data_IF_638437307844
#
_entry.id   IF_638437307844
#
_cell.length_a   1.000
_cell.length_b   1.000
_cell.length_c   1.000
_cell.angle_alpha   90.00
_cell.angle_beta   90.00
_cell.angle_gamma   90.00
#
_symmetry.space_group_name_H-M   'P 1'
#
loop_
_entity.id
_entity.type
_entity.pdbx_description
1 polymer ?
#
# COMPACT_ATOMS: atom_id res chain seq x y z
N UNK A 1 -20.99 18.37 -0.90
CA UNK A 1 -21.38 17.04 -1.44
C UNK A 1 -21.48 15.77 -0.47
N UNK A 2 -22.83 15.22 -0.59
CA UNK A 2 -23.53 14.61 0.83
C UNK A 2 -22.68 13.32 0.54
N UNK A 3 -21.45 13.06 1.11
CA UNK A 3 -20.61 11.69 1.19
C UNK A 3 -21.63 10.74 1.71
N UNK A 4 -22.45 10.09 0.74
CA UNK A 4 -23.53 8.98 1.41
C UNK A 4 -22.55 7.55 2.43
N UNK A 5 -22.92 7.64 3.31
CA UNK A 5 -22.85 6.54 4.02
C UNK A 5 -23.47 5.17 3.31
N UNK A 6 -22.37 4.60 2.35
CA UNK A 6 -23.25 3.70 1.95
C UNK A 6 -22.60 2.69 2.10
N UNK A 7 -23.61 1.40 1.99
CA UNK A 7 -23.35 -0.02 3.02
C UNK A 7 -22.32 -0.88 1.86
N UNK A 8 -22.47 -0.75 0.97
CA UNK A 8 -21.68 -1.61 -0.26
C UNK A 8 -19.98 -1.22 0.14
N UNK A 9 -19.82 -0.11 0.49
CA UNK A 9 -18.10 0.33 -0.05
C UNK A 9 -17.79 -0.31 2.16
N UNK A 10 -18.46 -0.90 2.83
CA UNK A 10 -18.11 -1.73 3.95
C UNK A 10 -17.52 -2.70 3.32
N UNK A 11 -17.81 -3.48 2.10
CA UNK A 11 -17.15 -4.70 1.68
C UNK A 11 -15.75 -4.02 1.14
N UNK A 12 -15.25 -3.08 0.88
CA UNK A 12 -13.99 -2.90 0.30
C UNK A 12 -13.07 -2.35 1.62
N UNK A 13 -13.71 -1.60 2.10
CA UNK A 13 -12.68 -1.31 3.42
C UNK A 13 -12.52 -2.70 4.44
N UNK A 14 -14.04 -3.12 4.59
CA UNK A 14 -13.35 -4.88 4.57
C UNK A 14 -12.78 -5.55 4.12
N UNK A 15 -12.79 -5.74 2.80
CA UNK A 15 -11.26 -6.22 2.13
C UNK A 15 -10.02 -5.58 2.49
N UNK A 16 -10.25 -4.65 2.31
CA UNK A 16 -9.01 -3.85 3.30
C UNK A 16 -8.36 -4.17 4.89
N UNK A 17 -9.49 -4.41 5.72
CA UNK A 17 -9.20 -4.35 7.10
C UNK A 17 -8.73 -6.10 6.88
N UNK A 18 -9.26 -7.03 6.36
CA UNK A 18 -9.13 -8.20 6.48
C UNK A 18 -7.68 -8.47 6.15
N UNK A 19 -7.16 -8.90 7.64
CA UNK A 19 -5.92 -9.34 7.62
C UNK A 19 -5.38 -10.18 6.87
N UNK A 20 -4.75 -9.72 5.85
CA UNK A 20 -3.62 -10.76 4.65
C UNK A 20 -3.08 -11.77 4.69
N UNK A 21 -3.07 -12.19 6.40
CA UNK A 21 -2.37 -13.73 6.64
C UNK A 21 -3.40 -14.79 6.94
N UNK A 22 -4.44 -14.08 7.24
CA UNK A 22 -5.48 -15.32 7.50
C UNK A 22 -6.84 -15.32 6.18
N UNK A 23 -5.92 -15.10 5.05
CA UNK A 23 -6.88 -15.10 3.64
C UNK A 23 -5.61 -16.35 3.10
N UNK A 24 -6.16 -17.11 2.88
CA UNK A 24 -5.19 -18.64 2.42
C UNK A 24 -5.86 -18.65 1.10
N UNK A 25 -6.42 -17.81 0.24
CA UNK A 25 -6.45 -18.14 -1.27
C UNK A 25 -5.53 -17.54 -2.77
N UNK A 26 -4.38 -17.25 -1.99
CA UNK A 26 -3.28 -16.87 -3.13
C UNK A 26 -2.08 -17.90 -2.23
N UNK A 27 -0.89 -18.11 -3.06
CA UNK A 27 0.11 -18.89 -2.73
C UNK A 27 1.30 -18.31 -1.71
N UNK A 28 1.34 -18.34 -0.84
CA UNK A 28 2.10 -17.75 0.08
C UNK A 28 3.24 -18.17 -0.40
N UNK A 29 4.41 -16.72 -1.24
CA UNK A 29 6.03 -16.97 -1.33
C UNK A 29 6.90 -17.00 -0.30
N UNK A 30 7.40 -17.67 0.90
CA UNK A 30 8.13 -17.69 2.12
C UNK A 30 9.43 -17.90 1.40
N UNK A 31 9.93 -18.68 0.56
CA UNK A 31 11.49 -18.70 0.05
C UNK A 31 11.06 -18.75 -1.78
N UNK A 32 12.05 -18.25 -2.35
CA UNK A 32 11.71 -18.00 -4.25
C UNK A 32 11.89 -18.80 -4.56
N UNK A 33 12.13 -19.97 -4.25
CA UNK A 33 11.92 -21.28 -4.73
C UNK A 33 10.37 -21.81 -4.62
N UNK A 34 9.45 -21.32 -4.17
CA UNK A 34 8.21 -21.60 -3.90
C UNK A 34 7.10 -20.87 -4.78
N UNK A 35 8.17 -19.96 -5.84
CA UNK A 35 7.37 -19.51 -6.77
C UNK A 35 7.12 -19.95 -8.03
N UNK A 36 6.02 -20.07 -9.33
CA UNK A 36 5.85 -20.90 -9.92
C UNK A 36 5.11 -20.19 -11.14
N UNK A 37 5.22 -18.81 -11.11
CA UNK A 37 4.95 -18.22 -12.27
C UNK A 37 3.47 -17.54 -12.05
N UNK A 38 3.11 -17.77 -10.84
CA UNK A 38 1.18 -17.13 -10.39
C UNK A 38 1.36 -15.79 -10.47
N UNK A 39 0.42 -15.45 -11.06
CA UNK A 39 0.24 -13.60 -11.12
C UNK A 39 0.04 -13.24 -10.05
N UNK A 40 -1.35 -13.60 -9.17
CA UNK A 40 -1.15 -12.96 -7.75
C UNK A 40 -0.73 -13.84 -6.55
N UNK A 41 0.69 -13.35 -5.73
CA UNK A 41 1.29 -14.14 -4.56
C UNK A 41 1.25 -13.15 -3.94
N UNK A 42 1.47 -13.80 -2.75
CA UNK A 42 1.74 -13.28 -1.20
C UNK A 42 3.26 -13.36 -0.89
N UNK A 43 3.72 -12.25 -0.48
CA UNK A 43 5.08 -12.27 -0.14
C UNK A 43 5.58 -11.77 1.15
N UNK A 44 6.30 -12.70 1.85
CA UNK A 44 6.50 -12.55 3.52
C UNK A 44 8.72 -12.64 2.79
N UNK A 45 8.91 -11.30 2.78
CA UNK A 45 10.38 -10.72 2.83
C UNK A 45 10.76 -10.81 4.02
N UNK A 46 10.14 -10.48 5.25
CA UNK A 46 10.75 -10.67 6.41
C UNK A 46 10.08 -11.01 7.74
N UNK A 47 10.51 -11.77 8.75
CA UNK A 47 9.90 -11.98 9.97
C UNK A 47 9.61 -13.52 9.68
N UNK A 48 10.32 -14.39 9.34
CA UNK A 48 10.14 -16.20 9.26
C UNK A 48 10.52 -16.32 10.86
N UNK A 49 9.69 -17.06 11.64
CA UNK A 49 10.02 -18.11 12.68
C UNK A 49 10.91 -18.81 12.69
N UNK A 50 11.75 -18.85 13.73
CA UNK A 50 13.25 -19.85 14.06
C UNK A 50 14.14 -19.16 12.98
N UNK A 51 14.08 -18.34 12.22
CA UNK A 51 15.88 -17.73 11.73
C UNK A 51 16.33 -16.83 12.67
N UNK A 52 17.82 -17.18 12.48
CA UNK A 52 18.85 -15.86 12.76
C UNK A 52 18.74 -14.37 12.15
N UNK A 53 19.21 -13.51 12.57
CA UNK A 53 18.84 -12.10 11.59
C UNK A 53 19.62 -11.88 10.88
N UNK A 54 20.82 -13.13 10.20
CA UNK A 54 21.21 -13.41 9.00
C UNK A 54 21.08 -13.75 8.19
N UNK A 55 20.21 -15.48 8.47
CA UNK A 55 19.25 -15.81 7.74
C UNK A 55 18.06 -15.10 7.09
N UNK A 56 17.73 -14.13 7.89
CA UNK A 56 16.57 -13.31 7.69
C UNK A 56 17.10 -12.14 6.63
N UNK A 57 18.31 -11.41 6.78
CA UNK A 57 19.26 -10.98 5.81
C UNK A 57 19.29 -11.08 4.57
N UNK A 58 19.38 -12.40 4.33
CA UNK A 58 19.80 -13.13 3.14
C UNK A 58 18.40 -13.81 2.69
N UNK A 59 17.08 -14.33 3.23
CA UNK A 59 16.48 -14.10 2.54
C UNK A 59 15.26 -13.37 2.09
N UNK A 60 15.58 -11.74 2.61
CA UNK A 60 15.49 -10.61 2.25
C UNK A 60 15.91 -10.20 0.94
N UNK A 61 17.45 -10.27 0.83
CA UNK A 61 18.07 -9.96 -0.07
C UNK A 61 18.16 -10.96 -1.51
N UNK A 62 17.30 -12.15 -1.30
CA UNK A 62 17.44 -13.43 -2.20
C UNK A 62 15.68 -12.46 -2.72
N UNK A 63 14.81 -11.91 -2.56
CA UNK A 63 13.78 -11.57 -2.90
C UNK A 63 13.78 -10.16 -3.90
N UNK A 64 14.83 -9.32 -2.64
CA UNK A 64 15.31 -7.96 -3.49
C UNK A 64 15.76 -8.59 -5.18
N UNK A 65 16.68 -9.39 -4.98
CA UNK A 65 17.10 -9.87 -6.38
C UNK A 65 16.64 -10.39 -7.15
N UNK A 66 15.27 -11.73 -7.16
CA UNK A 66 14.61 -12.32 -7.53
C UNK A 66 13.67 -11.06 -7.89
N UNK A 67 13.23 -9.96 -7.21
CA UNK A 67 12.32 -8.66 -7.62
C UNK A 67 13.25 -7.91 -9.40
N UNK A 68 13.85 -7.84 -9.02
CA UNK A 68 15.50 -6.98 -9.43
C UNK A 68 15.60 -7.56 -11.18
N UNK A 69 15.77 -8.73 -10.60
CA UNK A 69 16.12 -10.18 -11.78
C UNK A 69 15.29 -9.87 -13.12
N UNK A 70 14.18 -10.16 -13.19
CA UNK A 70 13.17 -10.10 -14.26
C UNK A 70 11.95 -9.48 -14.43
N UNK A 71 10.93 -9.08 -15.14
CA UNK A 71 9.81 -8.94 -15.19
C UNK A 71 8.91 -10.29 -15.23
N UNK A 72 8.16 -10.57 -14.35
CA UNK A 72 7.34 -11.19 -13.45
C UNK A 72 5.69 -11.59 -14.31
N UNK A 73 5.13 -12.35 -14.12
CA UNK A 73 3.64 -12.53 -14.76
C UNK A 73 2.47 -11.54 -13.78
N UNK A 74 3.45 -10.99 -12.10
CA UNK A 74 2.45 -10.85 -11.10
C UNK A 74 1.48 -9.17 -11.05
N UNK A 75 0.70 -9.99 -11.70
CA UNK A 75 -0.67 -8.54 -11.58
C UNK A 75 -0.79 -8.35 -10.16
N UNK A 76 -1.07 -8.87 -8.95
CA UNK A 76 -1.16 -8.61 -7.60
C UNK A 76 -0.20 -9.06 -6.67
N UNK A 77 0.29 -8.13 -6.14
CA UNK A 77 1.17 -8.35 -4.95
C UNK A 77 0.73 -8.19 -3.31
N UNK A 78 0.83 -8.94 -2.63
CA UNK A 78 0.38 -8.84 -1.16
C UNK A 78 1.65 -9.14 -0.38
N UNK A 79 2.38 -7.97 0.64
CA UNK A 79 3.54 -8.04 1.20
C UNK A 79 3.24 -8.03 2.65
N UNK A 80 2.94 -9.10 3.25
CA UNK A 80 2.30 -9.75 4.95
C UNK A 80 3.50 -9.42 5.69
N UNK A 81 4.23 -8.25 5.92
CA UNK A 81 5.68 -8.46 6.52
C UNK A 81 5.90 -7.22 6.37
N UNK A 82 7.28 -6.55 7.23
CA UNK A 82 7.47 -5.20 7.27
C UNK A 82 8.75 -5.35 6.27
N UNK A 83 8.37 -4.13 5.38
CA UNK A 83 9.47 -4.53 4.51
C UNK A 83 10.55 -2.61 4.63
N UNK A 84 11.57 -2.88 3.62
CA UNK A 84 12.23 -1.43 4.06
C UNK A 84 12.29 -0.87 2.09
N UNK A 85 13.31 0.02 2.25
CA UNK A 85 13.14 1.06 0.76
C UNK A 85 13.33 0.09 0.19
N UNK A 86 14.63 -0.81 0.06
CA UNK A 86 15.47 -2.08 -0.77
C UNK A 86 14.32 -2.72 -1.61
N UNK A 87 13.62 -3.14 -0.38
CA UNK A 87 12.79 -4.44 -0.89
C UNK A 87 11.19 -3.70 -1.60
N UNK A 88 11.57 -2.28 -0.95
CA UNK A 88 9.97 -1.29 -1.65
C UNK A 88 10.64 -1.01 -3.32
N UNK A 89 11.44 -0.40 -3.20
CA UNK A 89 12.38 -0.35 -5.02
C UNK A 89 12.32 -1.51 -5.74
N UNK A 90 12.45 -2.66 -5.03
CA UNK A 90 12.57 -4.11 -5.92
C UNK A 90 11.14 -4.36 -6.02
N UNK A 91 10.25 -4.33 -5.44
CA UNK A 91 8.88 -4.26 -6.08
C UNK A 91 8.53 -3.22 -7.22
N UNK A 92 9.09 -2.18 -6.84
CA UNK A 92 8.32 -1.07 -8.11
C UNK A 92 9.32 -1.57 -9.35
N UNK A 93 9.88 -2.48 -9.43
CA UNK A 93 10.41 -2.75 -10.74
C UNK A 93 9.46 -4.09 -11.60
N UNK A 94 8.43 -4.70 -10.82
CA UNK A 94 7.25 -5.44 -11.34
C UNK A 94 6.28 -4.98 -12.38
N UNK A 95 6.98 -4.36 -13.48
CA UNK A 95 5.83 -3.24 -13.92
C UNK A 95 4.42 -3.83 -14.41
N UNK A 96 3.95 -5.04 -14.28
CA UNK A 96 2.66 -6.05 -14.44
C UNK A 96 1.77 -5.48 -13.67
N UNK A 97 2.60 -5.32 -12.25
CA UNK A 97 1.26 -5.17 -11.25
C UNK A 97 0.06 -4.34 -11.02
N UNK A 98 -0.87 -4.61 -11.36
CA UNK A 98 -2.02 -3.45 -11.02
C UNK A 98 -2.42 -3.51 -9.65
N UNK A 99 -2.43 -4.61 -9.06
CA UNK A 99 -3.12 -3.80 -7.45
C UNK A 99 -1.56 -4.42 -6.45
N UNK A 100 -1.17 -3.68 -5.14
CA UNK A 100 -0.10 -3.49 -4.92
C UNK A 100 -0.64 -3.34 -2.91
N UNK A 101 -0.35 -4.20 -2.28
CA UNK A 101 -0.57 -4.18 -0.78
C UNK A 101 0.57 -4.14 0.00
N UNK A 102 0.32 -3.52 0.99
CA UNK A 102 2.12 -3.75 1.63
C UNK A 102 1.06 -3.27 3.39
N UNK A 103 1.80 -4.61 4.11
CA UNK A 103 1.30 -4.44 5.61
C UNK A 103 2.46 -3.25 6.16
N UNK A 104 3.43 -3.22 6.21
CA UNK A 104 4.30 -2.30 6.68
C UNK A 104 5.76 -2.20 5.79
N UNK A 105 5.35 -0.76 5.39
CA UNK A 105 6.90 0.38 5.30
C UNK A 105 7.87 0.85 6.21
N UNK A 106 8.74 0.42 5.98
CA UNK A 106 9.90 1.08 6.95
C UNK A 106 10.90 1.81 6.28
N UNK A 107 9.98 2.54 5.16
CA UNK A 107 11.07 3.22 4.59
C UNK A 107 10.76 5.28 4.35
N UNK A 108 10.80 6.05 4.14
CA UNK A 108 10.10 7.46 3.80
C UNK A 108 9.83 7.98 2.33
N UNK A 109 10.51 7.38 1.54
CA UNK A 109 10.37 7.09 -0.33
C UNK A 109 9.95 6.44 -0.86
N UNK A 110 8.48 6.75 -1.53
CA UNK A 110 7.88 6.32 -1.96
C UNK A 110 8.04 6.59 -3.92
N UNK A 111 9.08 6.85 -4.37
CA UNK A 111 9.02 8.00 -5.55
C UNK A 111 9.00 6.77 -7.10
N UNK A 112 9.64 5.79 -6.30
CA UNK A 112 10.00 4.53 -7.22
C UNK A 112 8.64 3.84 -7.26
N UNK A 113 7.09 4.20 -6.84
CA UNK A 113 5.88 3.81 -7.28
C UNK A 113 5.35 4.12 -8.78
N UNK A 114 6.25 5.40 -9.20
CA UNK A 114 6.20 5.49 -10.78
C UNK A 114 6.28 4.68 -11.60
N UNK A 115 6.79 3.89 -11.29
CA UNK A 115 7.41 2.97 -12.08
C UNK A 115 5.89 1.49 -12.35
N UNK A 116 4.55 1.80 -11.44
CA UNK A 116 4.36 0.68 -11.50
C UNK A 116 2.80 1.64 -11.92
N UNK A 117 3.44 1.79 -13.61
CA UNK A 117 2.53 2.20 -14.53
C UNK A 117 0.88 1.49 -15.02
N UNK A 118 0.99 0.35 -14.41
CA UNK A 118 -0.42 -0.02 -14.77
C UNK A 118 -1.36 -0.50 -13.34
N UNK A 119 -1.02 -0.01 -12.05
CA UNK A 119 -1.65 0.11 -10.71
C UNK A 119 -2.68 0.98 -10.40
N UNK A 120 -3.79 -0.14 -9.95
CA UNK A 120 -4.66 0.42 -10.05
C UNK A 120 -5.38 0.72 -8.41
N UNK A 121 -4.39 0.01 -8.05
CA UNK A 121 -5.10 -0.11 -6.19
C UNK A 121 -3.39 -0.55 -5.70
N UNK A 122 -3.48 0.57 -4.62
CA UNK A 122 -2.01 1.17 -3.56
C UNK A 122 -2.69 1.03 -2.38
N UNK A 123 -2.45 -0.05 -1.42
CA UNK A 123 -2.75 0.16 -0.05
C UNK A 123 -1.49 -0.37 1.13
N UNK A 124 -1.24 0.57 1.91
CA UNK A 124 -0.24 0.73 2.77
C UNK A 124 -1.17 0.78 3.78
N UNK A 125 -0.97 -0.26 4.81
CA UNK A 125 -1.46 -0.58 5.86
C UNK A 125 -0.87 0.52 7.22
N UNK A 126 0.75 0.18 6.80
CA UNK A 126 1.96 1.37 8.04
C UNK A 126 2.74 2.00 6.88
N UNK A 127 2.82 3.15 6.87
CA UNK A 127 3.37 3.68 6.22
C UNK A 127 4.05 4.98 7.01
N UNK A 128 4.39 4.76 8.34
CA UNK A 128 4.55 5.79 9.41
C UNK A 128 5.64 6.69 9.01
N UNK A 129 6.82 6.39 8.47
CA UNK A 129 8.23 6.65 8.17
C UNK A 129 7.95 7.53 6.60
N UNK A 130 6.76 7.86 5.94
CA UNK A 130 6.91 8.01 4.55
C UNK A 130 7.01 9.48 4.78
N UNK A 131 7.32 10.64 4.47
CA UNK A 131 7.53 11.46 4.41
C UNK A 131 6.72 12.95 3.23
N UNK A 132 7.06 11.68 2.22
CA UNK A 132 6.40 12.70 0.82
C UNK A 132 5.26 11.79 0.42
N UNK A 133 4.51 12.68 -0.17
CA UNK A 133 3.74 11.59 -1.21
C UNK A 133 3.15 12.41 -2.65
N UNK A 134 3.76 13.54 -3.02
CA UNK A 134 3.90 14.29 -4.03
C UNK A 134 4.08 13.15 -5.73
N UNK A 135 4.94 12.21 -5.38
CA UNK A 135 4.94 11.54 -6.53
C UNK A 135 3.80 10.49 -6.63
N UNK A 136 2.50 10.58 -6.31
CA UNK A 136 1.04 10.12 -6.42
C UNK A 136 0.67 10.86 -7.65
N UNK A 137 0.89 12.11 -7.80
CA UNK A 137 0.30 12.84 -8.63
C UNK A 137 0.59 12.06 -9.97
N UNK A 138 1.27 11.35 -10.50
CA UNK A 138 1.87 11.30 -11.74
C UNK A 138 0.84 9.59 -11.72
N UNK A 139 0.56 8.87 -10.52
CA UNK A 139 -0.29 7.98 -10.58
C UNK A 139 -1.43 8.10 -11.36
N UNK A 140 -2.03 8.92 -12.23
CA UNK A 140 -3.15 9.13 -12.91
C UNK A 140 -3.92 8.01 -13.06
N UNK A 141 -3.93 6.71 -13.18
CA UNK A 141 -4.34 5.62 -13.63
C UNK A 141 -4.61 4.66 -12.00
N UNK A 142 -4.63 4.94 -11.01
CA UNK A 142 -4.97 4.79 -9.26
C UNK A 142 -6.31 4.89 -9.40
N UNK A 143 -7.43 4.19 -9.15
CA UNK A 143 -8.49 3.75 -8.67
C UNK A 143 -8.64 3.81 -7.10
N UNK A 144 -7.91 3.08 -6.32
CA UNK A 144 -8.54 2.99 -5.24
C UNK A 144 -6.76 3.15 -4.64
N UNK A 145 -6.94 4.10 -3.32
CA UNK A 145 -6.02 4.35 -2.63
C UNK A 145 -5.57 4.75 -1.15
N UNK A 146 -5.43 3.62 -0.18
CA UNK A 146 -5.38 3.60 1.14
C UNK A 146 -4.31 4.29 1.59
N UNK A 147 -4.24 4.62 2.38
CA UNK A 147 -2.89 5.29 3.27
C UNK A 147 -2.86 4.91 4.82
N UNK A 148 -2.60 4.05 5.55
CA UNK A 148 -2.42 3.52 6.75
C UNK A 148 -1.46 4.42 7.86
N UNK A 149 -1.84 4.28 9.18
CA UNK A 149 -0.46 5.01 9.86
C UNK A 149 0.23 6.10 8.82
N UNK A 150 0.25 7.38 8.18
CA UNK A 150 1.08 8.10 7.84
C UNK A 150 1.31 9.63 8.23
N UNK A 151 1.79 9.42 9.76
CA UNK A 151 1.99 10.49 10.73
C UNK A 151 2.82 11.65 10.28
N UNK A 152 3.81 11.20 9.23
CA UNK A 152 4.35 12.45 8.65
C UNK A 152 3.95 13.84 7.58
N UNK A 153 2.89 12.47 7.07
CA UNK A 153 2.00 13.43 5.80
C UNK A 153 0.96 14.53 6.29
N UNK A 154 1.30 15.44 5.94
CA UNK A 154 0.46 16.67 6.42
C UNK A 154 -0.69 17.29 5.23
N UNK A 155 -0.04 17.28 3.94
CA UNK A 155 -0.26 17.80 3.01
C UNK A 155 -0.39 16.84 1.94
N UNK A 156 -1.87 16.57 1.42
CA UNK A 156 -2.39 15.92 0.27
C UNK A 156 -2.95 15.90 -0.42
N UNK A 157 -2.51 17.30 -0.85
CA UNK A 157 -3.04 18.42 -2.04
C UNK A 157 -2.62 17.81 -3.40
N UNK A 158 -1.58 17.84 -3.44
CA UNK A 158 -0.88 17.00 -4.95
C UNK A 158 -1.94 15.56 -5.48
N UNK A 159 -3.10 14.87 -4.46
CA UNK A 159 -3.48 13.77 -4.88
C UNK A 159 -4.83 14.73 -5.61
N UNK A 160 -5.25 15.57 -5.42
CA UNK A 160 -6.37 16.19 -6.43
C UNK A 160 -5.97 16.05 -7.67
N UNK A 161 -5.03 15.41 -8.11
CA UNK A 161 -4.43 15.45 -9.66
C UNK A 161 -5.14 13.67 -10.23
N UNK A 162 -5.66 13.03 -8.87
CA UNK A 162 -5.68 11.70 -9.15
C UNK A 162 -7.54 11.77 -9.71
N UNK A 163 -7.95 12.17 -11.37
CA UNK A 163 -9.04 12.01 -11.54
C UNK A 163 -9.72 10.81 -11.31
N UNK A 164 -9.30 9.81 -11.99
CA UNK A 164 -9.56 8.20 -11.98
C UNK A 164 -9.64 7.50 -10.33
N UNK A 165 -9.48 8.74 -9.50
CA UNK A 165 -9.60 7.82 -7.73
C UNK A 165 -11.58 7.93 -7.47
N UNK A 166 -11.60 6.50 -7.54
CA UNK A 166 -13.29 6.26 -6.48
C UNK A 166 -13.23 5.96 -4.98
N UNK A 167 -12.01 5.29 -4.72
CA UNK A 167 -11.91 5.19 -3.18
C UNK A 167 -10.29 5.62 -2.99
N UNK A 168 -10.54 6.45 -1.90
CA UNK A 168 -9.31 7.56 -0.76
C UNK A 168 -9.44 6.85 0.64
N UNK A 169 -8.32 6.63 1.33
CA UNK A 169 -8.61 6.46 2.85
C UNK A 169 -7.06 6.87 3.52
N UNK A 170 -7.81 7.27 4.54
CA UNK A 170 -6.46 7.58 5.79
C UNK A 170 -6.46 7.56 7.14
N UNK A 171 -5.86 6.17 7.29
CA UNK A 171 -6.49 5.32 8.59
C UNK A 171 -5.48 5.09 10.01
N UNK A 172 -5.74 4.58 10.96
CA UNK A 172 -5.34 4.18 11.98
C UNK A 172 -5.40 2.52 11.84
N UNK A 173 -4.09 1.65 11.29
CA UNK A 173 -4.24 0.43 11.46
C UNK A 173 -3.67 -0.43 12.95
N UNK A 174 -4.52 -0.07 13.81
CA UNK A 174 -4.87 -0.72 15.12
C UNK A 174 -6.43 0.07 16.03
N UNK A 175 -7.44 -0.46 16.00
CA UNK A 175 -8.03 0.33 16.39
C UNK A 175 -8.53 -0.12 18.25
N UNK A 176 -7.81 0.64 18.86
CA UNK A 176 -7.80 0.59 20.67
C UNK A 176 -6.96 1.49 21.08
N UNK A 177 -5.64 1.83 20.42
CA UNK A 177 -4.64 2.36 21.21
C UNK A 177 -4.19 4.20 20.70
N UNK A 178 -4.36 4.23 19.67
CA UNK A 178 -4.21 5.63 19.15
C UNK A 178 -5.16 6.76 19.42
N UNK A 179 -5.23 7.65 20.75
CA UNK A 179 -5.85 8.47 20.87
C UNK A 179 -5.67 10.30 20.28
N UNK A 180 -4.82 9.73 19.09
CA UNK A 180 -4.07 10.22 18.54
C UNK A 180 -4.30 10.81 17.04
N UNK A 181 -4.99 11.43 16.09
CA UNK A 181 -5.55 11.76 14.93
C UNK A 181 -4.50 11.91 14.33
N UNK A 182 -4.42 11.67 13.04
CA UNK A 182 -3.68 12.18 12.00
C UNK A 182 -4.07 13.36 11.96
N UNK A 183 -2.55 14.28 11.40
CA UNK A 183 -2.51 15.67 10.96
C UNK A 183 -3.33 15.96 9.25
N UNK A 184 -4.26 16.56 9.04
CA UNK A 184 -4.24 16.73 7.18
C UNK A 184 -4.49 18.66 7.59
N UNK A 185 -3.51 19.37 6.89
CA UNK A 185 -3.35 20.48 6.20
C UNK A 185 -5.47 21.02 5.63
N UNK A 186 -5.51 20.16 4.51
CA UNK A 186 -6.79 20.24 4.31
C UNK A 186 -7.73 19.12 3.35
N UNK A 187 -8.50 18.82 3.12
CA UNK A 187 -9.24 18.09 2.50
C UNK A 187 -9.82 18.61 1.13
N UNK A 188 -9.61 20.00 0.75
CA UNK A 188 -10.24 20.80 -0.55
C UNK A 188 -9.88 19.78 -1.97
N UNK A 189 -9.04 19.05 -1.43
CA UNK A 189 -8.16 18.51 -2.81
C UNK A 189 -9.22 17.33 -3.61
N UNK A 190 -10.44 16.83 -2.54
CA UNK A 190 -11.27 16.25 -2.70
C UNK A 190 -12.06 16.58 -3.77
N UNK A 191 -12.56 18.04 -3.60
CA UNK A 191 -13.58 18.82 -4.73
C UNK A 191 -12.69 18.48 -6.42
N UNK A 192 -11.29 18.14 -6.49
CA UNK A 192 -10.76 18.26 -7.43
C UNK A 192 -10.39 16.86 -8.37
N UNK A 193 -11.44 15.86 -7.55
CA UNK A 193 -11.31 14.07 -8.16
C UNK A 193 -13.08 13.95 -8.13
N UNK A 194 -13.29 14.33 -9.08
CA UNK A 194 -15.09 14.05 -9.64
C UNK A 194 -15.25 12.67 -9.63
N UNK A 195 -14.25 11.44 -9.63
CA UNK A 195 -15.20 9.89 -9.83
C UNK A 195 -14.90 9.36 -8.36
N UNK A 196 -14.64 10.26 -7.32
CA UNK A 196 -14.33 10.09 -5.66
C UNK A 196 -16.08 9.25 -5.36
N UNK A 197 -15.90 7.90 -4.89
CA UNK A 197 -17.34 7.57 -4.76
C UNK A 197 -17.46 7.69 -3.09
N UNK A 198 -16.36 7.52 -2.52
CA UNK A 198 -15.71 6.78 -1.49
C UNK A 198 -14.32 7.36 -0.05
N UNK A 199 -14.48 8.11 0.62
CA UNK A 199 -13.72 8.90 1.17
C UNK A 199 -13.84 8.61 3.15
N UNK A 200 -12.67 8.03 3.38
CA UNK A 200 -12.52 7.80 4.82
C UNK A 200 -11.30 8.47 5.50
N UNK A 201 -11.66 9.81 6.38
CA UNK A 201 -11.01 10.64 7.32
C UNK A 201 -11.28 10.55 8.54
N UNK A 202 -11.73 9.52 8.92
CA UNK A 202 -12.30 10.02 10.35
C UNK A 202 -11.16 9.70 11.28
N UNK A 203 -9.94 9.49 11.17
CA UNK A 203 -9.23 9.25 11.80
C UNK A 203 -8.31 10.74 11.67
N UNK A 204 -8.79 11.24 10.76
CA UNK A 204 -8.18 12.94 10.53
C UNK A 204 -8.22 13.97 11.41
N UNK A 205 -7.84 14.35 11.96
CA UNK A 205 -7.77 15.87 12.49
C UNK A 205 -7.77 16.83 10.85
N UNK A 206 -8.13 17.52 10.41
CA UNK A 206 -8.30 18.50 9.64
C UNK A 206 -8.21 19.73 10.34
N UNK A 207 -7.16 21.06 10.03
CA UNK A 207 -7.06 22.11 10.14
C UNK A 207 -5.89 22.79 10.41
#
# INVERSE_FOLDING_TARGET
MNLQLCTDHSRIYEDFVRDIRQDDSYPFIRHIEDYNGESVIKLCPSQHQFVTSYQQKKITESFVDFLLKDSYPIVEMQVCTIINQKVFDAICNQRNLESLRIKCFRGKDISSITNLTKLKKLFIESGSGIEDISCLADMTQLEVLILGETKKIYDYSCLGKLKNLKVFGVCHYQTNISRTKLKMKSNDFINEMPNLEWVDLDDCKIG
#
